data_IF_411120402746
#
_entry.id   IF_411120402746
#
_cell.length_a   1.000
_cell.length_b   1.000
_cell.length_c   1.000
_cell.angle_alpha   90.00
_cell.angle_beta   90.00
_cell.angle_gamma   90.00
#
_symmetry.space_group_name_H-M   'P 1'
#
loop_
_entity.id
_entity.type
_entity.pdbx_description
1 polymer ?
#
# COMPACT_ATOMS: atom_id res chain seq x y z
N UNK A 1 64.13 22.52 -50.35
CA UNK A 1 64.14 21.79 -48.92
C UNK A 1 62.68 21.67 -48.40
N UNK A 2 61.69 20.42 -48.60
CA UNK A 2 60.67 20.78 -48.13
C UNK A 2 60.55 19.67 -46.95
N UNK A 3 60.47 20.26 -45.92
CA UNK A 3 60.03 19.41 -44.75
C UNK A 3 58.66 18.55 -44.53
N UNK A 4 58.37 17.24 -44.67
CA UNK A 4 57.30 16.64 -45.06
C UNK A 4 56.56 16.54 -43.27
N UNK A 5 55.44 17.36 -42.51
CA UNK A 5 55.29 17.13 -41.42
C UNK A 5 54.28 16.06 -41.37
N UNK A 6 54.49 14.87 -40.68
CA UNK A 6 53.06 13.81 -40.55
C UNK A 6 52.56 14.07 -39.87
N UNK A 7 51.26 14.09 -40.17
CA UNK A 7 50.07 14.28 -39.00
C UNK A 7 49.89 12.85 -38.60
N UNK A 8 49.98 12.00 -37.37
CA UNK A 8 49.66 11.08 -36.96
C UNK A 8 48.19 11.61 -36.08
N UNK A 9 46.98 10.72 -36.44
CA UNK A 9 45.94 10.49 -36.24
C UNK A 9 45.49 9.26 -35.15
N UNK A 10 45.10 9.78 -34.25
CA UNK A 10 45.19 8.96 -33.39
C UNK A 10 43.74 8.75 -33.27
N UNK A 11 43.02 7.25 -33.68
CA UNK A 11 42.06 7.25 -33.56
C UNK A 11 41.29 7.20 -31.91
N UNK A 12 40.65 7.56 -30.71
CA UNK A 12 40.37 7.21 -29.42
C UNK A 12 39.04 6.37 -30.15
N UNK A 13 39.45 5.15 -29.99
CA UNK A 13 37.34 4.02 -29.95
C UNK A 13 37.39 4.24 -28.66
N UNK A 14 36.49 5.02 -28.35
CA UNK A 14 35.28 5.20 -27.23
C UNK A 14 34.78 3.50 -26.96
N UNK A 15 35.11 2.92 -26.53
CA UNK A 15 34.30 1.80 -26.15
C UNK A 15 33.37 1.94 -25.16
N UNK A 16 32.07 2.47 -25.09
CA UNK A 16 31.03 2.26 -24.79
C UNK A 16 30.32 1.22 -23.98
N UNK A 17 31.34 0.72 -23.24
CA UNK A 17 30.50 -0.52 -22.39
C UNK A 17 29.35 -0.24 -21.38
N UNK A 18 28.75 -0.02 -22.40
CA UNK A 18 26.97 -0.47 -22.07
C UNK A 18 26.66 -1.30 -21.04
N UNK A 19 26.84 -1.50 -19.90
CA UNK A 19 26.25 -2.69 -18.73
C UNK A 19 24.62 -2.84 -19.03
N UNK A 20 24.50 -3.99 -20.43
CA UNK A 20 23.37 -4.46 -20.67
C UNK A 20 22.92 -4.89 -19.13
N UNK A 21 21.80 -4.37 -18.96
CA UNK A 21 21.03 -5.06 -17.87
C UNK A 21 20.46 -6.27 -18.55
N UNK A 22 20.99 -7.48 -18.28
CA UNK A 22 20.65 -8.44 -18.55
C UNK A 22 18.97 -8.63 -18.50
N UNK A 23 18.18 -9.21 -19.79
CA UNK A 23 16.92 -9.12 -20.08
C UNK A 23 16.13 -9.74 -18.53
N UNK A 24 14.71 -9.48 -18.12
CA UNK A 24 14.42 -10.18 -17.08
C UNK A 24 14.26 -11.25 -17.47
N UNK A 25 14.54 -12.29 -16.55
CA UNK A 25 14.48 -14.53 -16.61
C UNK A 25 12.50 -14.25 -16.50
N UNK A 26 12.13 -14.63 -18.06
CA UNK A 26 11.10 -15.18 -18.04
C UNK A 26 11.16 -17.12 -17.25
N UNK A 27 9.33 -16.90 -17.30
CA UNK A 27 8.60 -18.19 -16.47
C UNK A 27 9.33 -18.68 -15.01
N UNK A 28 9.25 -19.77 -14.37
CA UNK A 28 9.37 -20.29 -13.53
C UNK A 28 8.77 -20.03 -12.00
N UNK A 29 8.53 -20.69 -10.93
CA UNK A 29 8.08 -19.92 -9.26
C UNK A 29 8.72 -18.84 -8.60
N UNK A 30 7.91 -18.24 -7.76
CA UNK A 30 8.70 -17.53 -6.66
C UNK A 30 7.83 -17.38 -5.79
N UNK A 31 8.74 -18.50 -4.60
CA UNK A 31 8.36 -18.34 -3.64
C UNK A 31 8.20 -16.99 -2.44
N UNK A 32 7.43 -16.96 -2.23
CA UNK A 32 7.39 -15.17 -1.32
C UNK A 32 6.94 -16.01 0.30
N UNK A 33 7.79 -15.86 1.51
CA UNK A 33 7.79 -16.09 2.60
C UNK A 33 7.16 -14.70 3.26
N UNK A 34 6.14 -14.70 3.78
CA UNK A 34 5.38 -13.60 4.72
C UNK A 34 4.99 -13.76 6.33
N UNK A 35 4.65 -12.74 6.94
CA UNK A 35 4.29 -13.10 8.46
C UNK A 35 3.11 -13.80 8.91
N UNK A 36 2.06 -13.60 8.19
CA UNK A 36 0.81 -14.48 8.38
C UNK A 36 -0.19 -14.80 7.44
N UNK A 37 -0.94 -15.34 7.30
CA UNK A 37 -2.07 -15.38 5.78
C UNK A 37 -3.11 -14.67 5.94
N UNK A 38 -3.95 -14.54 4.90
CA UNK A 38 -4.85 -13.92 4.74
C UNK A 38 -6.19 -13.69 4.92
N UNK A 39 -6.44 -12.63 5.43
CA UNK A 39 -8.49 -12.93 6.35
C UNK A 39 -9.47 -13.48 5.23
N UNK A 40 -8.96 -12.58 4.07
CA UNK A 40 -10.36 -12.93 2.97
C UNK A 40 -8.85 -12.04 1.92
N UNK A 41 -9.93 -12.05 0.21
CA UNK A 41 -9.27 -11.71 -0.96
C UNK A 41 -10.51 -10.66 -1.41
N UNK A 42 -11.36 -10.23 -1.09
CA UNK A 42 -12.17 -8.92 -1.63
C UNK A 42 -11.54 -7.76 -1.29
N UNK A 43 -11.31 -6.79 -2.19
CA UNK A 43 -10.36 -5.72 -1.39
C UNK A 43 -10.86 -4.76 -1.56
N UNK A 44 -12.50 -4.74 -1.35
CA UNK A 44 -13.34 -3.57 -0.93
C UNK A 44 -13.26 -3.73 0.75
N UNK A 45 -13.03 -5.21 1.15
CA UNK A 45 -13.65 -5.32 2.44
C UNK A 45 -12.41 -5.88 3.49
N UNK A 46 -11.25 -5.68 2.49
CA UNK A 46 -9.89 -6.48 3.84
C UNK A 46 -9.75 -5.23 4.24
N UNK A 47 -8.60 -5.36 5.24
CA UNK A 47 -7.58 -4.03 5.97
C UNK A 47 -6.48 -4.64 6.62
N UNK A 48 -6.09 -5.78 6.49
CA UNK A 48 -5.21 -6.02 6.56
C UNK A 48 -3.65 -6.67 5.82
N UNK A 49 -2.50 -6.04 5.76
CA UNK A 49 -1.59 -5.94 4.62
C UNK A 49 -1.10 -7.44 3.83
N UNK A 50 -1.79 -8.45 5.12
CA UNK A 50 -1.15 -9.68 4.24
C UNK A 50 -2.55 -10.09 3.25
N UNK A 51 -3.41 -9.60 3.24
CA UNK A 51 -5.04 -10.01 2.54
C UNK A 51 -4.51 -8.88 0.97
N UNK A 52 -3.84 -7.53 0.98
CA UNK A 52 -3.14 -6.45 0.09
C UNK A 52 -2.69 -7.05 -0.33
N UNK A 53 -1.44 -7.88 -0.25
CA UNK A 53 -0.40 -8.44 -1.14
C UNK A 53 -0.76 -9.26 -1.69
N UNK A 54 -2.15 -10.08 -1.72
CA UNK A 54 -1.91 -10.64 -2.65
C UNK A 54 -3.04 -9.81 -3.40
N UNK A 55 -3.99 -9.19 -2.90
CA UNK A 55 -4.83 -8.37 -4.26
C UNK A 55 -4.40 -7.60 -5.31
N UNK A 56 -2.68 -7.37 -4.60
CA UNK A 56 -2.06 -6.28 -5.15
C UNK A 56 -1.92 -6.95 -6.93
N UNK A 57 -1.63 -8.43 -6.60
CA UNK A 57 -1.54 -8.79 -7.95
C UNK A 57 -2.72 -9.67 -8.90
N UNK A 58 -3.93 -9.72 -8.14
CA UNK A 58 -4.99 -9.93 -8.85
C UNK A 58 -5.84 -8.95 -9.28
N UNK A 59 -6.16 -7.84 -8.73
CA UNK A 59 -6.98 -6.73 -8.76
C UNK A 59 -6.44 -5.53 -9.61
N UNK A 60 -6.73 -4.51 -9.97
CA UNK A 60 -6.49 -3.07 -9.95
C UNK A 60 -7.20 -1.93 -10.22
N UNK A 61 -6.74 -0.86 -9.70
CA UNK A 61 -8.04 0.10 -9.52
C UNK A 61 -7.64 1.43 -11.54
N UNK A 62 -8.39 2.30 -10.75
CA UNK A 62 -8.49 3.22 -11.77
C UNK A 62 -6.96 3.54 -12.02
N UNK A 63 -6.43 4.16 -11.55
CA UNK A 63 -5.46 4.56 -10.99
C UNK A 63 -4.48 4.19 -10.12
N UNK A 64 -3.00 4.03 -10.58
CA UNK A 64 -2.02 3.44 -9.53
C UNK A 64 -1.19 4.59 -8.92
N UNK A 65 -0.70 3.92 -8.13
CA UNK A 65 0.64 4.77 -7.76
C UNK A 65 2.02 4.21 -8.15
N UNK A 66 2.96 5.21 -8.16
CA UNK A 66 3.90 5.33 -9.08
C UNK A 66 5.18 4.36 -7.99
N UNK A 67 5.93 3.93 -8.38
CA UNK A 67 7.25 2.98 -7.54
C UNK A 67 7.73 3.64 -6.96
N UNK A 68 7.87 3.88 -5.90
CA UNK A 68 8.08 4.42 -4.51
C UNK A 68 7.99 5.61 -3.81
N UNK A 69 6.92 5.91 -4.83
CA UNK A 69 6.10 7.49 -4.84
C UNK A 69 5.11 7.48 -3.98
N UNK A 70 4.15 8.54 -3.81
CA UNK A 70 2.86 9.04 -3.56
C UNK A 70 2.23 9.42 -5.02
N UNK A 71 2.99 9.91 -6.07
CA UNK A 71 2.54 10.45 -7.35
C UNK A 71 1.45 9.09 -7.92
N UNK A 72 0.48 9.79 -9.02
CA UNK A 72 -0.49 9.21 -9.43
C UNK A 72 0.06 8.69 -10.47
N UNK A 73 -0.31 7.57 -11.25
CA UNK A 73 -0.21 7.15 -13.00
C UNK A 73 -1.52 6.41 -13.36
N UNK A 74 -1.62 6.25 -14.74
CA UNK A 74 -2.74 5.84 -15.33
C UNK A 74 -2.52 4.13 -14.88
N UNK A 75 -3.88 3.65 -14.12
CA UNK A 75 -3.93 2.44 -13.85
C UNK A 75 -5.38 2.12 -15.03
N UNK A 76 -6.28 0.95 -14.77
CA UNK A 76 -7.53 0.74 -15.32
C UNK A 76 -7.96 2.01 -16.07
N UNK A 77 -7.75 3.33 -15.75
CA UNK A 77 -8.15 4.59 -16.36
C UNK A 77 -6.72 4.99 -17.52
N UNK A 78 -6.93 5.06 -18.70
CA UNK A 78 -5.82 5.92 -19.36
C UNK A 78 -5.70 7.28 -19.45
N UNK A 79 -6.56 7.94 -18.78
CA UNK A 79 -7.06 9.31 -18.51
C UNK A 79 -8.06 9.90 -17.38
N UNK A 80 -7.36 10.95 -16.85
CA UNK A 80 -8.71 11.55 -16.23
C UNK A 80 -9.23 13.10 -16.43
N UNK A 81 -9.85 13.87 -16.59
CA UNK A 81 -10.13 15.26 -15.98
C UNK A 81 -10.71 15.22 -15.26
N UNK A 82 -11.04 16.72 -14.33
CA UNK A 82 -11.19 17.33 -13.28
C UNK A 82 -11.70 18.75 -13.75
N UNK A 83 -13.05 18.74 -13.25
CA UNK A 83 -13.96 20.17 -13.81
C UNK A 83 -13.30 21.49 -12.56
N UNK A 84 -14.12 22.56 -13.45
CA UNK A 84 -13.32 23.61 -12.84
C UNK A 84 -13.34 23.81 -11.02
N UNK A 85 -15.00 23.32 -10.79
CA UNK A 85 -15.05 23.50 -9.31
C UNK A 85 -14.38 21.99 -8.22
N UNK A 86 -13.86 21.22 -8.82
CA UNK A 86 -13.22 20.36 -8.44
C UNK A 86 -14.07 19.23 -8.05
N UNK A 87 -15.65 19.45 -8.64
CA UNK A 87 -16.50 17.73 -8.31
C UNK A 87 -17.06 16.98 -8.91
N UNK A 88 -16.85 17.29 -10.70
CA UNK A 88 -16.70 15.88 -11.27
C UNK A 88 -15.17 15.50 -11.73
N UNK A 89 -14.71 14.16 -11.49
CA UNK A 89 -14.20 13.39 -11.95
C UNK A 89 -14.27 12.39 -13.67
N UNK A 90 -14.24 13.17 -14.48
CA UNK A 90 -14.60 12.28 -15.77
C UNK A 90 -13.19 11.06 -15.98
N UNK A 91 -13.43 9.75 -15.97
CA UNK A 91 -12.48 8.70 -16.65
C UNK A 91 -12.27 8.19 -17.71
N UNK A 92 -11.61 7.99 -18.80
CA UNK A 92 -11.10 7.75 -19.81
C UNK A 92 -10.27 5.95 -19.30
N UNK A 93 -11.46 4.83 -19.80
CA UNK A 93 -11.03 3.69 -19.16
C UNK A 93 -10.55 2.67 -20.79
N UNK A 94 -9.12 2.22 -20.44
CA UNK A 94 -8.23 1.03 -21.09
C UNK A 94 -9.89 0.25 -22.03
N UNK A 95 -9.31 -0.16 -23.02
CA UNK A 95 -10.33 -0.90 -24.11
C UNK A 95 -9.44 -2.58 -24.28
N UNK A 96 -10.25 -3.17 -24.33
CA UNK A 96 -9.96 -4.67 -24.53
C UNK A 96 -8.70 -5.36 -23.01
N UNK A 97 -9.47 -5.14 -22.08
CA UNK A 97 -8.69 -5.60 -20.81
C UNK A 97 -10.19 -6.53 -20.17
N UNK A 98 -9.43 -7.57 -20.22
CA UNK A 98 -10.36 -9.01 -19.76
C UNK A 98 -10.21 -9.17 -18.32
N UNK A 99 -11.13 -9.08 -17.44
CA UNK A 99 -10.97 -10.62 -16.29
C UNK A 99 -10.65 -11.68 -16.47
N UNK A 100 -10.16 -12.30 -15.06
CA UNK A 100 -9.31 -13.48 -15.42
C UNK A 100 -10.64 -14.74 -16.05
N UNK A 101 -11.88 -14.37 -15.62
CA UNK A 101 -12.86 -15.33 -16.23
C UNK A 101 -13.73 -15.24 -18.05
N UNK A 102 -12.65 -14.35 -18.34
CA UNK A 102 -12.02 -14.00 -19.52
C UNK A 102 -13.43 -13.05 -19.74
N UNK A 103 -14.51 -12.38 -19.00
CA UNK A 103 -15.35 -11.67 -19.47
C UNK A 103 -14.55 -10.00 -19.01
N UNK A 104 -15.11 -8.83 -20.38
CA UNK A 104 -14.56 -7.89 -20.37
C UNK A 104 -14.98 -6.61 -19.59
N UNK A 105 -13.81 -5.90 -18.71
CA UNK A 105 -13.54 -4.57 -18.39
C UNK A 105 -14.44 -3.54 -19.17
N UNK A 106 -15.45 -3.25 -18.10
CA UNK A 106 -15.79 -2.06 -18.75
C UNK A 106 -16.43 -0.53 -18.00
N UNK A 107 -17.16 0.64 -17.64
CA UNK A 107 -17.46 1.35 -17.32
C UNK A 107 -18.44 0.81 -16.24
N UNK A 108 -19.32 0.34 -16.72
CA UNK A 108 -19.92 -0.85 -16.08
C UNK A 108 -19.33 -1.60 -14.59
N UNK A 109 -18.50 -2.18 -15.01
CA UNK A 109 -17.82 -3.27 -14.03
C UNK A 109 -17.44 -1.65 -12.81
N UNK A 110 -17.03 -0.83 -13.47
CA UNK A 110 -16.68 0.40 -11.91
C UNK A 110 -17.30 0.45 -11.61
N UNK A 111 -18.59 0.53 -12.29
CA UNK A 111 -20.03 1.43 -11.46
C UNK A 111 -20.43 0.13 -10.32
N UNK A 112 -20.21 -0.95 -10.78
CA UNK A 112 -20.47 -2.02 -9.95
C UNK A 112 -19.51 -2.16 -8.92
N UNK A 113 -17.66 -2.14 -9.02
CA UNK A 113 -17.19 -2.42 -8.07
C UNK A 113 -17.31 -1.28 -6.80
N UNK A 114 -17.45 -0.24 -7.55
CA UNK A 114 -17.96 0.75 -6.41
C UNK A 114 -19.11 1.14 -5.69
N UNK A 115 -20.05 0.73 -6.44
CA UNK A 115 -21.44 1.28 -6.29
C UNK A 115 -22.03 -0.15 -5.25
N UNK A 116 -21.31 -1.09 -4.82
CA UNK A 116 -21.10 -2.14 -4.09
C UNK A 116 -20.55 -1.60 -2.38
N UNK A 117 -20.47 -0.96 -2.37
CA UNK A 117 -19.93 -0.25 -1.46
C UNK A 117 -20.48 0.86 -0.49
N UNK A 118 -21.32 1.60 -1.81
CA UNK A 118 -22.09 2.93 -1.55
C UNK A 118 -23.51 2.69 -0.53
N UNK A 119 -23.50 3.36 0.28
CA UNK A 119 -24.68 3.32 1.17
C UNK A 119 -26.01 3.49 0.22
N UNK A 120 -26.60 4.82 -0.37
CA UNK A 120 -27.30 5.47 -1.30
C UNK A 120 -27.12 4.54 -2.79
N UNK A 121 -26.34 3.98 -2.74
CA UNK A 121 -26.27 3.40 -4.63
C UNK A 121 -26.73 4.50 -5.42
N UNK A 122 -26.44 5.66 -5.30
CA UNK A 122 -26.68 6.40 -6.58
C UNK A 122 -25.72 5.82 -7.57
N UNK A 123 -25.72 4.74 -8.38
CA UNK A 123 -25.59 4.22 -9.62
C UNK A 123 -26.10 4.34 -10.92
N UNK A 124 -25.12 4.72 -11.91
CA UNK A 124 -25.89 4.46 -13.52
C UNK A 124 -25.03 3.60 -14.00
N UNK A 125 -25.58 2.28 -14.54
CA UNK A 125 -24.96 1.64 -15.16
C UNK A 125 -25.17 2.38 -17.21
N UNK A 126 -24.08 2.20 -17.98
CA UNK A 126 -24.40 2.35 -19.44
C UNK A 126 -25.69 0.97 -20.40
N UNK A 127 -24.87 0.02 -19.80
CA UNK A 127 -25.84 -0.83 -20.29
C UNK A 127 -26.89 -1.64 -19.60
N UNK A 128 -27.17 -3.04 -19.43
CA UNK A 128 -28.59 -3.70 -18.89
C UNK A 128 -27.99 -3.37 -17.10
N UNK A 129 -26.82 -3.41 -16.66
CA UNK A 129 -26.52 -3.24 -15.11
C UNK A 129 -26.23 -4.72 -14.66
N UNK A 130 -26.46 -4.76 -13.47
CA UNK A 130 -25.97 -5.14 -12.45
C UNK A 130 -26.82 -4.89 -10.98
N UNK A 131 -27.76 -5.78 -10.45
CA UNK A 131 -28.59 -5.99 -9.39
C UNK A 131 -27.52 -6.45 -8.64
N UNK A 132 -27.00 -4.73 -7.79
CA UNK A 132 -25.91 -5.05 -6.71
C UNK A 132 -26.53 -5.40 -5.57
N UNK A 133 -25.89 -7.08 -5.07
CA UNK A 133 -26.37 -7.57 -3.99
C UNK A 133 -26.33 -6.28 -2.30
N UNK A 134 -27.23 -6.84 -1.44
CA UNK A 134 -26.52 -6.46 -0.10
C UNK A 134 -25.10 -6.45 0.43
N UNK A 135 -24.97 -6.02 0.89
CA UNK A 135 -23.16 -6.40 1.68
C UNK A 135 -23.24 -6.87 3.01
N UNK A 136 -23.08 -7.53 3.48
CA UNK A 136 -23.00 -7.92 5.57
C UNK A 136 -22.05 -7.17 5.76
N UNK A 137 -21.01 -7.09 4.85
CA UNK A 137 -19.46 -6.91 5.58
C UNK A 137 -19.82 -4.97 5.33
N UNK A 138 -19.34 -4.24 6.43
CA UNK A 138 -18.36 -2.89 6.31
C UNK A 138 -17.51 -2.81 5.82
N UNK A 139 -17.32 -1.99 4.46
CA UNK A 139 -15.74 -1.65 3.88
C UNK A 139 -15.21 -0.20 4.60
N UNK A 140 -14.47 -0.78 5.65
CA UNK A 140 -13.89 0.15 6.58
C UNK A 140 -13.28 0.69 6.27
N UNK A 141 -12.67 0.93 4.99
CA UNK A 141 -11.21 1.81 4.02
C UNK A 141 -12.11 2.98 3.32
N UNK A 142 -13.87 2.29 2.87
CA UNK A 142 -14.25 3.38 2.06
C UNK A 142 -14.93 3.92 3.57
N UNK A 143 -15.49 3.58 4.80
CA UNK A 143 -16.26 4.50 5.64
C UNK A 143 -15.04 5.37 6.37
N UNK A 144 -13.65 4.55 6.38
CA UNK A 144 -12.99 5.93 7.28
C UNK A 144 -12.77 6.71 6.43
N UNK A 145 -12.35 6.80 5.24
CA UNK A 145 -12.06 7.61 4.16
C UNK A 145 -13.51 8.56 3.92
N UNK A 146 -14.57 8.17 4.45
CA UNK A 146 -15.99 9.54 3.93
C UNK A 146 -16.10 9.19 2.94
N UNK A 147 -16.15 8.18 2.06
CA UNK A 147 -16.37 8.24 0.44
C UNK A 147 -17.60 8.20 0.17
N UNK A 148 -19.10 8.11 1.28
CA UNK A 148 -20.30 7.90 1.28
C UNK A 148 -20.73 9.73 1.17
N UNK A 149 -19.87 10.35 2.21
CA UNK A 149 -20.14 11.77 2.19
C UNK A 149 -19.07 12.78 1.20
N UNK A 150 -18.19 12.07 0.55
CA UNK A 150 -17.78 12.65 -0.60
C UNK A 150 -18.52 12.38 -1.89
N UNK A 151 -19.04 10.94 -2.24
CA UNK A 151 -19.45 10.72 -3.38
C UNK A 151 -20.28 10.97 -3.18
N UNK A 152 -21.22 11.58 -4.44
CA UNK A 152 -22.80 11.81 -4.42
C UNK A 152 -23.14 10.39 -5.54
N UNK A 153 -22.97 10.55 -6.75
CA UNK A 153 -22.90 9.45 -7.71
C UNK A 153 -22.03 8.81 -8.33
N UNK A 154 -22.29 8.07 -9.28
CA UNK A 154 -21.47 7.11 -10.24
C UNK A 154 -22.16 6.67 -11.76
N UNK A 155 -21.59 7.45 -12.38
CA UNK A 155 -22.11 7.36 -14.03
C UNK A 155 -21.76 6.67 -14.84
N UNK A 156 -21.58 5.73 -15.35
CA UNK A 156 -21.38 5.16 -16.95
C UNK A 156 -21.80 5.99 -17.86
N UNK A 157 -20.80 7.06 -18.76
CA UNK A 157 -22.19 7.81 -20.02
C UNK A 157 -21.97 7.06 -21.00
N UNK A 158 -20.64 6.40 -21.35
CA UNK A 158 -20.33 5.16 -22.87
C UNK A 158 -19.82 3.65 -21.91
N UNK A 159 -19.51 3.12 -22.91
CA UNK A 159 -18.74 1.83 -22.26
C UNK A 159 -17.42 1.68 -21.65
N UNK A 160 -16.70 3.28 -22.10
CA UNK A 160 -15.43 3.50 -21.44
C UNK A 160 -15.69 4.78 -20.68
N UNK A 161 -16.40 5.48 -20.64
CA UNK A 161 -16.36 6.88 -19.71
C UNK A 161 -17.19 6.78 -18.58
N UNK A 162 -16.40 6.25 -16.93
CA UNK A 162 -17.08 7.14 -16.01
C UNK A 162 -17.03 8.23 -15.40
N UNK A 163 -18.43 8.94 -14.66
CA UNK A 163 -17.87 10.21 -14.11
C UNK A 163 -18.22 10.05 -12.36
N UNK A 164 -17.74 10.37 -12.09
CA UNK A 164 -17.63 10.50 -10.36
C UNK A 164 -18.51 11.72 -9.86
N UNK A 165 -19.72 11.89 -9.49
CA UNK A 165 -19.98 13.43 -9.02
C UNK A 165 -19.40 13.27 -7.73
N UNK A 166 -19.26 14.58 -6.89
CA UNK A 166 -18.56 15.13 -5.68
C UNK A 166 -19.66 15.63 -5.31
N UNK A 167 -19.88 15.62 -3.80
CA UNK A 167 -20.95 16.42 -2.93
C UNK A 167 -20.23 17.94 -2.46
N UNK A 168 -18.89 17.34 -2.35
CA UNK A 168 -17.65 18.75 -1.74
C UNK A 168 -16.26 18.37 -2.19
N UNK A 169 -15.59 19.28 -2.75
CA UNK A 169 -14.41 19.26 -2.77
C UNK A 169 -13.72 18.20 -2.13
N UNK A 170 -12.66 17.51 -2.28
CA UNK A 170 -11.92 16.41 -1.73
C UNK A 170 -10.64 16.22 -2.20
N UNK A 171 -9.21 16.79 -1.91
CA UNK A 171 -8.48 16.73 -2.13
C UNK A 171 -7.78 15.30 -2.83
N UNK A 172 -7.89 14.29 -1.37
CA UNK A 172 -7.54 13.09 -1.82
C UNK A 172 -8.32 12.25 -2.63
N UNK A 173 -9.73 12.42 -3.39
CA UNK A 173 -10.34 11.38 -3.65
C UNK A 173 -9.78 10.59 -4.99
N UNK A 174 -8.62 11.05 -5.61
CA UNK A 174 -8.56 10.78 -6.90
C UNK A 174 -7.10 9.50 -5.98
N UNK A 175 -6.12 10.09 -5.38
CA UNK A 175 -5.88 8.92 -4.42
C UNK A 175 -6.44 7.79 -3.63
N UNK A 176 -7.01 8.33 -2.86
CA UNK A 176 -7.89 6.97 -2.63
C UNK A 176 -8.77 6.59 -3.69
N UNK A 177 -9.17 6.58 -4.99
CA UNK A 177 -9.13 5.65 -5.82
C UNK A 177 -7.97 4.58 -6.59
N UNK A 178 -7.06 4.85 -5.68
CA UNK A 178 -5.42 4.10 -6.28
C UNK A 178 -5.39 3.42 -5.16
N UNK A 179 -6.34 3.48 -3.94
CA UNK A 179 -5.88 2.43 -2.74
C UNK A 179 -6.73 1.01 -3.04
N UNK A 180 -6.30 -0.23 -2.53
CA UNK A 180 -6.86 -1.17 -2.69
C UNK A 180 -8.22 -1.17 -2.40
N UNK A 181 -9.25 -0.95 -1.90
CA UNK A 181 -10.69 -1.13 -1.60
C UNK A 181 -10.97 -0.40 -3.07
N UNK A 182 -10.79 0.34 -3.65
CA UNK A 182 -11.22 0.63 -4.95
C UNK A 182 -10.86 -0.08 -6.12
N UNK A 183 -10.17 -1.17 -5.55
CA UNK A 183 -9.80 -2.37 -7.10
C UNK A 183 -10.92 -2.52 -7.55
N UNK A 184 -11.29 -2.71 -8.82
CA UNK A 184 -12.06 -3.63 -10.01
C UNK A 184 -12.51 -4.96 -9.71
N UNK A 185 -13.53 -5.30 -9.14
CA UNK A 185 -13.53 -6.60 -9.34
C UNK A 185 -14.36 -7.28 -10.51
N UNK A 186 -14.24 -8.36 -11.00
CA UNK A 186 -15.44 -8.66 -12.08
C UNK A 186 -16.71 -9.01 -11.25
N UNK A 187 -18.07 -8.26 -11.78
CA UNK A 187 -19.20 -8.12 -11.48
C UNK A 187 -19.83 -9.76 -11.87
N UNK A 188 -18.96 -11.02 -12.65
CA UNK A 188 -19.93 -12.01 -13.34
C UNK A 188 -19.33 -13.08 -12.18
N UNK A 189 -18.34 -12.83 -11.60
CA UNK A 189 -17.53 -13.77 -10.89
C UNK A 189 -18.19 -13.68 -9.76
N UNK A 190 -17.89 -12.29 -9.03
CA UNK A 190 -19.16 -11.90 -7.72
C UNK A 190 -20.55 -12.31 -8.08
N UNK A 191 -21.26 -12.17 -9.03
CA UNK A 191 -22.37 -12.51 -8.80
C UNK A 191 -22.91 -14.18 -9.14
N UNK A 192 -22.05 -14.78 -9.52
CA UNK A 192 -22.52 -16.25 -9.19
C UNK A 192 -22.55 -16.44 -7.68
N UNK A 193 -21.30 -16.04 -6.66
CA UNK A 193 -21.42 -16.72 -5.39
C UNK A 193 -20.48 -15.77 -4.90
N UNK A 194 -21.56 -14.52 -4.05
CA UNK A 194 -21.08 -13.60 -3.68
C UNK A 194 -20.62 -13.73 -2.20
N UNK A 195 -20.69 -14.70 -1.55
CA UNK A 195 -19.83 -15.23 0.00
C UNK A 195 -18.74 -15.90 0.19
N UNK A 196 -18.33 -16.50 -1.40
CA UNK A 196 -17.88 -17.04 -1.90
C UNK A 196 -16.13 -16.46 -2.79
N UNK A 197 -16.79 -14.85 -3.31
CA UNK A 197 -15.64 -14.03 -3.80
C UNK A 197 -14.67 -13.42 -3.36
N UNK A 198 -14.25 -13.75 -1.64
CA UNK A 198 -13.43 -13.63 -0.76
C UNK A 198 -12.18 -14.72 -0.85
N UNK A 199 -12.56 -15.71 -1.51
CA UNK A 199 -11.78 -16.95 -1.13
C UNK A 199 -11.45 -17.37 -2.76
N UNK A 200 -12.09 -17.03 -4.03
CA UNK A 200 -12.06 -17.16 -5.40
C UNK A 200 -11.83 -16.02 -5.89
N UNK A 201 -11.26 -14.95 -6.09
CA UNK A 201 -11.84 -13.68 -6.40
C UNK A 201 -11.15 -13.51 -7.91
N UNK A 202 -11.50 -12.69 -8.51
CA UNK A 202 -11.49 -12.61 -10.29
C UNK A 202 -11.12 -10.89 -10.28
N UNK A 203 -9.94 -10.88 -10.32
CA UNK A 203 -9.56 -9.60 -11.29
C UNK A 203 -9.05 -9.31 -12.54
N UNK A 204 -8.35 -8.20 -12.79
CA UNK A 204 -7.88 -7.95 -14.16
C UNK A 204 -6.59 -7.82 -14.10
N UNK A 205 -5.29 -8.09 -12.82
CA UNK A 205 -4.46 -7.86 -13.06
C UNK A 205 -3.13 -9.11 -13.15
N UNK A 206 -2.09 -8.64 -12.94
CA UNK A 206 -1.58 -9.89 -13.63
C UNK A 206 -1.28 -11.44 -13.18
N UNK A 207 -1.35 -11.66 -12.55
CA UNK A 207 -1.41 -12.68 -11.58
C UNK A 207 -2.99 -13.34 -11.02
N UNK A 208 -3.30 -14.51 -11.51
CA UNK A 208 -4.97 -15.06 -11.37
C UNK A 208 -4.84 -15.86 -10.40
N UNK A 209 -5.93 -15.61 -9.01
CA UNK A 209 -5.84 -16.56 -8.20
C UNK A 209 -6.18 -18.50 -8.90
N UNK A 210 -5.34 -19.33 -7.73
CA UNK A 210 -5.39 -20.81 -8.35
C UNK A 210 -5.86 -21.66 -7.35
N UNK A 211 -5.45 -21.30 -6.13
CA UNK A 211 -5.90 -21.92 -4.54
C UNK A 211 -5.15 -21.00 -3.47
N UNK A 212 -6.07 -21.51 -2.24
CA UNK A 212 -5.62 -20.97 -1.20
C UNK A 212 -5.56 -22.25 0.14
N UNK A 213 -4.28 -22.55 0.38
CA UNK A 213 -4.38 -23.67 1.63
C UNK A 213 -4.44 -22.89 3.03
N UNK A 214 -5.26 -22.46 3.61
CA UNK A 214 -5.47 -21.79 4.85
C UNK A 214 -4.39 -22.29 5.77
N UNK A 215 -3.66 -20.89 6.62
CA UNK A 215 -2.39 -20.70 7.35
C UNK A 215 -1.23 -21.51 7.02
N UNK A 216 -0.94 -21.64 5.19
CA UNK A 216 -0.17 -22.42 4.55
C UNK A 216 0.15 -21.19 3.36
N UNK A 217 -0.75 -21.78 2.05
CA UNK A 217 -0.29 -20.93 1.46
C UNK A 217 -1.35 -20.03 0.24
N UNK A 218 -0.93 -19.34 -0.22
CA UNK A 218 -1.64 -19.12 -1.39
C UNK A 218 -0.82 -19.06 -2.99
N UNK A 219 -1.46 -19.81 -3.81
CA UNK A 219 -0.86 -19.81 -5.21
C UNK A 219 -1.42 -18.93 -6.22
N UNK A 220 -0.96 -17.91 -7.18
CA UNK A 220 -1.32 -17.29 -8.04
C UNK A 220 -0.08 -17.72 -9.37
N UNK A 221 -1.08 -18.22 -10.27
CA UNK A 221 -0.41 -18.36 -11.68
C UNK A 221 -0.61 -16.93 -12.98
N UNK A 222 -0.19 -17.01 -13.20
CA UNK A 222 0.46 -15.50 -14.34
C UNK A 222 -0.95 -15.92 -15.25
N UNK A 223 -1.30 -14.64 -15.38
CA UNK A 223 -2.15 -14.27 -16.13
C UNK A 223 -1.71 -13.81 -17.83
N UNK A 224 -1.96 -14.84 -18.62
CA UNK A 224 -1.36 -14.95 -20.34
C UNK A 224 -2.03 -13.82 -20.52
N UNK A 225 -3.53 -13.33 -20.39
CA UNK A 225 -4.44 -12.26 -21.31
C UNK A 225 -3.97 -11.00 -20.94
N UNK A 226 -3.07 -10.43 -19.77
CA UNK A 226 -2.96 -9.22 -19.11
C UNK A 226 -2.76 -8.32 -19.85
N UNK A 227 -3.26 -7.16 -19.90
CA UNK A 227 -3.34 -6.08 -20.94
C UNK A 227 -1.81 -5.36 -21.33
N UNK A 228 -1.04 -5.18 -19.88
CA UNK A 228 0.08 -4.96 -19.97
C UNK A 228 1.03 -5.27 -20.41
N UNK A 229 1.49 -5.40 -22.23
CA UNK A 229 2.43 -6.69 -22.36
C UNK A 229 4.05 -5.77 -22.25
N UNK A 230 3.95 -4.51 -21.91
CA UNK A 230 5.48 -4.07 -21.78
C UNK A 230 6.17 -4.03 -20.51
N UNK A 231 5.70 -4.49 -19.44
CA UNK A 231 5.63 -4.67 -18.02
C UNK A 231 5.90 -6.25 -17.24
N UNK A 232 5.39 -7.21 -17.79
CA UNK A 232 5.40 -8.40 -17.41
C UNK A 232 3.60 -9.03 -17.74
N UNK A 233 3.61 -9.92 -16.56
CA UNK A 233 3.90 -10.31 -15.63
C UNK A 233 5.66 -11.89 -16.62
N UNK A 234 6.30 -11.57 -15.47
CA UNK A 234 7.73 -11.76 -16.26
C UNK A 234 7.75 -13.47 -15.50
N UNK A 235 6.96 -14.29 -14.46
CA UNK A 235 6.97 -15.27 -13.36
C UNK A 235 5.50 -16.02 -13.80
N UNK A 236 5.66 -17.43 -14.04
CA UNK A 236 4.96 -18.17 -14.21
C UNK A 236 3.77 -18.47 -12.98
N UNK A 237 4.43 -18.08 -11.88
CA UNK A 237 3.52 -18.52 -10.66
C UNK A 237 4.61 -17.70 -9.72
N UNK A 238 3.86 -17.34 -8.90
CA UNK A 238 3.86 -16.65 -6.90
C UNK A 238 3.27 -17.63 -6.14
N UNK A 239 3.84 -17.93 -5.03
CA UNK A 239 3.37 -18.93 -3.95
C UNK A 239 3.78 -17.66 -2.87
N UNK A 240 2.87 -17.68 -2.21
CA UNK A 240 2.64 -17.13 -0.92
C UNK A 240 3.02 -17.94 0.37
N UNK A 241 3.86 -18.36 1.08
CA UNK A 241 4.04 -19.20 2.16
C UNK A 241 3.67 -17.95 3.04
N UNK A 242 2.49 -18.69 4.03
CA UNK A 242 2.72 -17.62 5.66
C UNK A 242 3.69 -18.53 6.62
N UNK A 243 4.33 -18.08 7.07
CA UNK A 243 5.38 -18.39 8.23
C UNK A 243 5.46 -17.17 8.95
N UNK A 244 5.15 -17.36 10.44
CA UNK A 244 4.85 -16.53 11.49
C UNK A 244 6.16 -16.07 11.80
N UNK A 245 6.77 -16.90 12.65
CA UNK A 245 7.85 -16.81 12.99
C UNK A 245 9.20 -16.24 12.55
N UNK A 246 9.60 -14.80 12.30
CA UNK A 246 10.81 -14.07 11.24
C UNK A 246 12.07 -14.44 11.51
N UNK A 247 12.26 -15.58 12.33
CA UNK A 247 14.07 -16.36 12.80
C UNK A 247 13.40 -17.65 11.69
N UNK A 248 12.46 -18.15 11.52
CA UNK A 248 12.24 -19.48 10.58
C UNK A 248 12.20 -19.01 9.21
N UNK A 249 11.49 -18.05 9.24
CA UNK A 249 11.58 -17.73 7.81
C UNK A 249 12.72 -17.42 7.24
N UNK A 250 13.50 -16.57 7.80
CA UNK A 250 14.59 -16.10 7.43
C UNK A 250 15.75 -17.18 7.38
N UNK A 251 15.50 -18.26 8.07
CA UNK A 251 16.37 -19.52 8.09
C UNK A 251 15.92 -20.15 6.58
N UNK A 252 14.64 -20.17 6.58
CA UNK A 252 13.98 -20.79 5.04
C UNK A 252 14.38 -20.16 3.73
N UNK A 253 14.66 -19.11 3.73
CA UNK A 253 15.17 -18.01 3.43
C UNK A 253 16.64 -18.73 2.67
N UNK A 254 17.75 -18.40 3.84
CA UNK A 254 19.18 -19.14 3.65
C UNK A 254 19.19 -20.98 2.95
N UNK A 255 17.87 -21.56 3.47
CA UNK A 255 17.98 -22.85 3.12
C UNK A 255 16.97 -22.79 1.35
N UNK A 256 17.54 -22.09 0.85
CA UNK A 256 16.60 -21.60 -0.55
C UNK A 256 15.09 -22.38 -0.26
N UNK A 257 14.12 -22.49 0.49
CA UNK A 257 13.00 -23.32 0.60
C UNK A 257 11.80 -21.67 0.58
N UNK A 258 12.25 -20.80 0.46
CA UNK A 258 11.72 -19.36 -0.10
C UNK A 258 12.54 -18.43 -0.91
N UNK A 259 12.15 -17.17 -1.93
CA UNK A 259 13.11 -16.73 -2.43
C UNK A 259 13.01 -15.26 -2.01
N UNK A 260 11.62 -14.88 -1.77
CA UNK A 260 12.00 -13.94 -0.60
C UNK A 260 11.50 -13.97 1.23
N UNK A 261 12.52 -13.02 1.66
CA UNK A 261 11.45 -13.37 2.63
C UNK A 261 11.36 -11.61 3.41
N UNK A 262 9.60 -11.42 3.73
CA UNK A 262 9.01 -10.59 4.66
C UNK A 262 9.88 -9.59 5.71
N UNK A 263 10.18 -8.47 5.94
CA UNK A 263 10.13 -8.75 8.07
C UNK A 263 11.15 -9.00 8.18
N UNK A 264 12.50 -9.56 7.76
CA UNK A 264 13.31 -10.19 8.77
C UNK A 264 13.54 -9.60 10.25
N UNK A 265 13.99 -10.27 11.21
CA UNK A 265 14.12 -9.40 12.61
C UNK A 265 15.46 -8.15 12.50
N UNK A 266 15.65 -7.11 13.34
CA UNK A 266 16.77 -6.30 13.14
C UNK A 266 18.04 -7.14 12.83
N UNK A 267 18.15 -8.20 13.70
CA UNK A 267 19.80 -8.95 14.01
C UNK A 267 19.71 -9.65 12.72
N UNK A 268 18.86 -10.36 11.86
CA UNK A 268 18.93 -11.01 10.51
C UNK A 268 19.34 -10.34 9.46
N UNK A 269 19.12 -8.86 9.49
CA UNK A 269 19.29 -8.26 8.70
C UNK A 269 20.50 -7.49 8.55
N UNK A 270 21.59 -7.85 9.35
CA UNK A 270 23.11 -7.31 9.76
C UNK A 270 23.83 -8.85 9.05
N UNK A 271 23.23 -10.33 9.22
CA UNK A 271 23.77 -11.34 8.93
C UNK A 271 23.07 -11.13 7.38
N UNK A 272 22.51 -11.02 6.96
CA UNK A 272 21.67 -10.51 5.11
C UNK A 272 22.65 -9.75 4.66
N UNK A 273 23.00 -8.79 5.04
CA UNK A 273 24.30 -7.67 4.36
C UNK A 273 25.28 -8.20 4.35
N UNK A 274 25.55 -9.35 5.26
CA UNK A 274 27.12 -10.30 5.47
C UNK A 274 27.03 -11.34 4.34
N UNK A 275 25.77 -12.19 4.14
CA UNK A 275 25.58 -12.79 2.95
C UNK A 275 25.60 -12.48 1.18
N UNK A 276 26.58 -13.20 0.75
CA UNK A 276 26.67 -12.17 -0.72
C UNK A 276 25.89 -12.80 -1.68
N UNK A 277 24.90 -13.86 -0.68
CA UNK A 277 24.35 -14.86 -1.93
C UNK A 277 22.60 -14.11 -1.49
N UNK A 278 22.45 -13.11 -0.55
CA UNK A 278 21.30 -12.59 0.04
C UNK A 278 21.42 -11.10 -0.62
N UNK A 279 20.12 -10.25 -1.02
CA UNK A 279 19.83 -9.21 -1.51
C UNK A 279 19.34 -9.01 -0.15
N UNK A 280 19.47 -7.74 0.27
CA UNK A 280 18.54 -7.00 1.04
C UNK A 280 18.03 -5.51 -0.06
N UNK A 281 17.01 -5.49 0.36
CA UNK A 281 15.93 -4.20 -0.41
C UNK A 281 15.53 -3.60 0.62
N UNK A 282 16.11 -2.44 0.84
CA UNK A 282 15.60 -1.38 2.00
C UNK A 282 14.40 -0.42 1.51
N UNK A 283 13.68 0.34 1.38
CA UNK A 283 12.56 1.53 1.29
C UNK A 283 12.55 2.20 2.02
N UNK A 284 12.20 3.71 2.12
CA UNK A 284 11.48 4.45 2.87
C UNK A 284 9.95 3.88 2.84
N UNK A 285 9.37 3.26 4.47
CA UNK A 285 8.42 3.24 4.78
C UNK A 285 7.13 4.30 4.68
N UNK A 286 6.10 3.75 4.61
CA UNK A 286 4.86 4.66 5.03
C UNK A 286 4.60 4.47 6.01
N UNK A 287 4.79 3.64 7.17
CA UNK A 287 4.13 3.61 8.72
C UNK A 287 4.93 4.31 9.35
N UNK A 288 3.89 4.98 10.73
CA UNK A 288 4.56 6.06 11.67
C UNK A 288 4.21 5.19 12.82
N UNK A 289 5.14 4.45 13.58
CA UNK A 289 4.80 4.39 14.95
C UNK A 289 4.81 5.65 15.87
N UNK A 290 3.56 5.48 16.50
CA UNK A 290 3.30 6.30 17.24
C UNK A 290 2.39 6.16 19.08
N UNK A 291 2.45 6.99 20.04
CA UNK A 291 1.76 7.26 21.01
C UNK A 291 0.27 8.21 20.86
N UNK A 292 -0.53 7.81 20.82
CA UNK A 292 -1.63 8.28 21.14
C UNK A 292 -2.43 8.61 22.07
N UNK A 293 -2.89 9.91 22.37
CA UNK A 293 -3.58 10.34 23.77
C UNK A 293 -4.86 10.11 23.67
N UNK A 294 -5.92 9.57 24.20
CA UNK A 294 -7.41 9.18 24.41
C UNK A 294 -8.03 10.68 24.57
N UNK A 295 -7.97 11.73 23.66
CA UNK A 295 -8.75 12.68 23.90
C UNK A 295 -9.72 13.08 24.55
N UNK A 296 -10.78 12.23 24.51
CA UNK A 296 -12.22 11.98 24.82
C UNK A 296 -12.09 11.86 26.30
N UNK A 297 -10.76 11.54 27.21
CA UNK A 297 -10.55 11.58 28.77
C UNK A 297 -10.01 12.25 29.30
N UNK A 298 -9.99 12.26 30.43
CA UNK A 298 -8.93 13.37 30.98
C UNK A 298 -8.07 11.97 32.00
N UNK A 299 -6.54 12.37 32.05
CA UNK A 299 -6.22 13.58 32.24
C UNK A 299 -6.30 14.48 30.57
N UNK A 300 -5.87 13.28 29.40
CA UNK A 300 -5.48 13.73 28.20
C UNK A 300 -6.41 14.88 27.48
N UNK A 301 -7.82 14.99 27.56
CA UNK A 301 -8.27 15.94 26.73
C UNK A 301 -8.29 17.51 27.18
N UNK A 302 -7.82 17.49 28.37
CA UNK A 302 -7.77 19.23 28.43
C UNK A 302 -6.38 19.41 28.72
N UNK A 303 -5.09 18.65 29.50
CA UNK A 303 -4.11 18.93 29.93
C UNK A 303 -2.92 18.47 28.71
N UNK A 304 -3.04 20.04 27.53
CA UNK A 304 -1.78 19.87 27.10
C UNK A 304 -0.59 20.11 27.53
N UNK A 305 -0.20 20.46 28.77
CA UNK A 305 1.15 20.14 29.42
C UNK A 305 1.52 19.19 29.73
N UNK A 306 0.63 18.02 30.20
CA UNK A 306 0.51 16.45 30.23
C UNK A 306 1.49 16.02 29.18
N UNK A 307 1.00 15.91 27.83
CA UNK A 307 1.60 15.51 26.62
C UNK A 307 2.37 15.72 26.02
N UNK A 308 2.74 17.17 26.29
CA UNK A 308 4.02 17.65 26.01
C UNK A 308 5.14 17.20 26.92
N UNK A 309 4.60 16.99 28.06
CA UNK A 309 5.90 16.06 29.08
C UNK A 309 6.18 15.36 28.42
N UNK A 310 5.40 14.08 28.43
CA UNK A 310 5.52 12.78 27.84
C UNK A 310 6.36 12.77 26.17
N UNK A 311 5.64 14.05 25.36
CA UNK A 311 7.09 14.07 24.20
C UNK A 311 8.03 14.48 24.27
N UNK A 312 9.06 15.19 25.49
CA UNK A 312 10.24 15.45 25.78
C UNK A 312 10.62 14.56 26.58
N UNK A 313 9.87 13.49 27.12
CA UNK A 313 10.48 12.85 28.04
C UNK A 313 10.53 11.31 27.00
N UNK A 314 10.13 11.11 26.12
CA UNK A 314 10.53 10.17 25.17
C UNK A 314 11.69 9.98 24.38
N UNK A 315 12.96 9.46 24.71
CA UNK A 315 13.88 9.17 23.90
C UNK A 315 13.78 8.32 22.52
N UNK A 316 13.15 8.59 21.86
CA UNK A 316 12.57 8.20 20.50
C UNK A 316 13.98 8.02 19.72
N UNK A 317 15.22 8.47 19.72
CA UNK A 317 16.54 8.02 19.33
C UNK A 317 16.90 6.78 19.28
N UNK A 318 16.84 6.22 20.85
CA UNK A 318 17.50 5.05 21.52
C UNK A 318 16.43 3.90 21.12
N UNK A 319 15.30 4.54 20.77
CA UNK A 319 14.57 3.20 20.15
C UNK A 319 14.82 2.78 18.76
N UNK A 320 14.90 3.79 17.97
CA UNK A 320 15.50 4.12 16.52
C UNK A 320 16.69 2.91 16.58
N UNK A 321 17.70 3.28 17.34
CA UNK A 321 19.26 3.24 17.31
C UNK A 321 19.01 1.31 17.99
N UNK A 322 18.39 1.62 19.16
CA UNK A 322 18.93 0.51 20.09
C UNK A 322 17.75 -1.05 19.78
N UNK A 323 16.35 -0.57 19.00
CA UNK A 323 15.48 -1.78 19.24
C UNK A 323 14.98 -1.93 17.77
N UNK A 324 15.44 -0.87 16.74
CA UNK A 324 15.25 -0.75 15.52
C UNK A 324 16.55 -0.94 14.68
N UNK A 325 17.37 -0.89 15.34
CA UNK A 325 18.88 -1.49 14.80
C UNK A 325 19.21 -0.11 14.03
N UNK A 326 18.83 0.97 13.88
CA UNK A 326 19.09 1.86 12.53
C UNK A 326 17.77 1.92 11.78
N UNK A 327 17.29 0.95 11.53
CA UNK A 327 16.53 0.62 9.97
C UNK A 327 15.07 1.51 10.47
N UNK A 328 15.25 2.68 10.86
CA UNK A 328 13.98 3.89 10.96
C UNK A 328 14.44 5.03 11.23
N UNK A 329 13.57 5.98 11.27
CA UNK A 329 14.13 7.26 11.67
C UNK A 329 13.24 8.26 12.89
N UNK A 330 13.60 8.62 13.42
CA UNK A 330 12.31 9.70 14.38
C UNK A 330 11.56 10.79 13.70
N UNK A 331 9.93 10.10 13.85
CA UNK A 331 8.93 11.09 13.15
C UNK A 331 8.92 11.99 13.47
N UNK A 332 9.00 13.17 12.83
CA UNK A 332 8.47 14.93 13.68
C UNK A 332 6.73 14.65 13.28
N UNK A 333 6.44 14.32 12.19
CA UNK A 333 5.01 14.76 11.73
C UNK A 333 4.31 13.12 12.22
N UNK A 334 2.47 13.37 11.84
CA UNK A 334 1.80 12.30 11.53
C UNK A 334 1.92 11.43 10.29
N UNK A 335 2.62 11.78 9.57
CA UNK A 335 2.66 11.36 8.38
C UNK A 335 4.19 11.27 8.03
N UNK A 336 4.49 10.18 6.88
CA UNK A 336 5.98 10.06 6.97
C UNK A 336 6.45 11.16 5.58
N UNK A 337 8.32 11.14 5.68
CA UNK A 337 8.87 12.44 4.54
C UNK A 337 8.37 11.69 3.06
N UNK A 338 8.01 10.75 2.59
CA UNK A 338 7.68 10.22 1.17
C UNK A 338 6.06 10.24 1.01
N UNK A 339 5.52 10.90 2.04
CA UNK A 339 3.95 11.21 1.44
C UNK A 339 4.15 12.84 1.25
N UNK A 340 3.07 13.73 -0.30
CA UNK A 340 2.60 14.71 -0.03
C UNK A 340 2.31 15.25 1.12
N UNK A 341 2.15 16.41 1.38
CA UNK A 341 2.10 17.38 2.86
C UNK A 341 2.56 17.27 3.81
N UNK A 342 3.35 16.31 3.63
CA UNK A 342 4.72 16.59 4.62
C UNK A 342 5.18 17.75 5.20
N UNK A 343 5.26 18.15 6.54
CA UNK A 343 5.68 19.65 6.21
C UNK A 343 7.06 19.56 7.45
N UNK A 344 8.21 19.89 6.45
CA UNK A 344 9.36 19.76 6.74
C UNK A 344 9.83 20.80 7.90
N UNK A 345 8.88 21.86 8.17
CA UNK A 345 9.43 23.20 9.34
C UNK A 345 8.58 22.66 10.56
N UNK A 346 8.00 21.63 10.97
CA UNK A 346 7.52 20.95 12.53
C UNK A 346 8.75 20.33 12.66
N UNK A 347 9.03 21.23 13.97
CA UNK A 347 10.26 20.96 14.69
C UNK A 347 10.20 19.53 15.70
N UNK A 348 9.34 18.94 15.79
CA UNK A 348 9.07 17.69 16.43
C UNK A 348 9.30 18.35 18.26
N UNK A 349 9.27 16.92 18.89
CA UNK A 349 9.58 17.15 20.10
C UNK A 349 11.30 16.67 20.47
N UNK A 350 12.14 17.32 20.75
CA UNK A 350 13.40 16.54 20.99
C UNK A 350 13.09 16.12 22.35
N UNK A 351 14.14 15.00 22.77
CA UNK A 351 14.41 14.33 23.90
C UNK A 351 14.85 15.21 24.56
N UNK A 352 14.49 15.70 26.07
CA UNK A 352 14.52 17.02 27.07
C UNK A 352 14.28 16.56 28.21
N UNK A 353 14.66 15.90 29.44
CA UNK A 353 14.05 15.75 30.52
C UNK A 353 13.62 16.51 31.43
N UNK A 354 14.11 17.57 31.19
CA UNK A 354 14.46 19.17 31.91
C UNK A 354 13.26 20.00 31.04
N UNK A 355 12.82 20.02 29.96
CA UNK A 355 11.93 20.46 29.44
C UNK A 355 10.02 19.40 29.68
N UNK A 356 10.63 18.18 29.95
CA UNK A 356 9.37 17.21 30.30
C UNK A 356 9.55 17.49 31.74
N UNK A 357 10.01 17.50 33.07
CA UNK A 357 9.63 18.08 33.87
C UNK A 357 9.03 19.68 34.26
N UNK A 358 9.81 20.30 33.61
CA UNK A 358 8.66 22.14 33.21
C UNK A 358 7.62 21.62 33.07
N UNK A 359 7.16 21.09 32.03
CA UNK A 359 5.90 20.85 31.43
C UNK A 359 5.06 20.38 32.18
N UNK A 360 5.58 19.17 33.13
CA UNK A 360 4.90 18.33 33.78
C UNK A 360 4.52 18.81 35.29
N UNK A 361 5.51 19.74 35.72
CA UNK A 361 4.86 20.62 36.93
C UNK A 361 4.07 21.95 36.33
N UNK A 362 3.86 22.27 34.89
CA UNK A 362 2.76 23.04 34.07
C UNK A 362 1.23 22.55 33.96
N UNK A 363 1.69 21.42 33.65
CA UNK A 363 0.43 20.52 33.79
C UNK A 363 -0.09 20.26 35.68
N UNK A 364 0.25 20.74 36.07
CA UNK A 364 -0.50 20.47 37.53
C UNK A 364 0.92 19.22 38.58
N UNK A 365 1.53 18.60 38.21
CA UNK A 365 1.99 17.57 38.54
C UNK A 365 3.35 17.30 38.48
N UNK A 366 4.20 18.51 40.00
CA UNK A 366 5.62 18.84 39.90
C UNK A 366 6.20 17.27 40.41
N UNK A 367 7.38 16.95 40.40
CA UNK A 367 7.78 15.83 40.19
C UNK A 367 6.61 14.62 40.35
N UNK A 368 5.92 14.70 39.79
CA UNK A 368 4.64 14.02 39.26
C UNK A 368 3.72 13.24 40.67
N UNK A 369 3.53 14.28 41.33
CA UNK A 369 3.08 14.20 42.64
C UNK A 369 1.57 14.69 42.04
N UNK A 370 1.00 13.78 42.56
CA UNK A 370 -0.94 13.27 41.95
C UNK A 370 -1.12 12.89 40.81
N UNK A 371 -0.01 12.56 40.19
CA UNK A 371 -0.25 12.48 38.80
C UNK A 371 -1.03 10.93 38.62
N UNK A 372 -1.97 10.56 37.98
CA UNK A 372 -2.89 9.19 38.06
C UNK A 372 -2.37 8.28 37.61
N UNK A 373 -2.61 7.06 37.62
CA UNK A 373 -2.26 5.92 37.07
C UNK A 373 -2.69 5.98 35.44
N UNK A 374 -1.70 6.02 34.75
CA UNK A 374 -1.58 6.05 33.22
C UNK A 374 -1.39 4.68 32.76
N UNK A 375 -2.37 3.94 31.76
CA UNK A 375 -2.41 2.46 31.55
C UNK A 375 -1.54 2.86 29.96
N UNK A 376 -0.56 1.80 29.73
CA UNK A 376 -0.18 2.26 27.98
C UNK A 376 -0.75 0.99 27.88
N UNK A 377 -1.73 1.11 26.31
CA UNK A 377 -2.12 0.17 25.34
C UNK A 377 -1.16 0.14 24.09
N UNK A 378 -1.02 -1.44 23.60
CA UNK A 378 0.17 -2.16 22.38
C UNK A 378 -0.85 -2.62 22.34
N UNK A 379 -0.78 -3.15 21.01
CA UNK A 379 -0.96 -4.14 20.25
C UNK A 379 -0.23 -5.57 20.79
N UNK A 380 -1.08 -6.67 20.93
CA UNK A 380 -0.56 -8.50 21.48
C UNK A 380 0.59 -8.86 20.32
N UNK A 381 0.68 -8.60 19.14
CA UNK A 381 1.20 -9.00 17.88
C UNK A 381 2.12 -8.27 17.23
N UNK A 382 3.28 -8.61 17.28
CA UNK A 382 4.46 -7.87 16.37
C UNK A 382 3.86 -7.64 15.52
N UNK A 383 4.69 -6.16 15.13
CA UNK A 383 4.29 -5.01 13.70
C UNK A 383 5.94 -5.17 13.55
N UNK A 384 6.07 -4.18 12.59
CA UNK A 384 7.26 -3.64 12.51
C UNK A 384 7.64 -2.36 13.35
N UNK A 385 6.85 -1.50 13.64
CA UNK A 385 6.73 -0.40 14.40
C UNK A 385 6.01 -0.73 15.69
N UNK A 386 6.09 -2.32 16.26
CA UNK A 386 5.51 -2.63 17.42
C UNK A 386 6.76 -2.99 18.64
#
# INVERSE_FOLDING_TARGET
MLKKIGVVLTLIVFLCVGTALAAPKKGGTLVFGRGGDSVGLDPAYETDGNSFMICDNIFEALVAYQDESTALEPGLAESWTISTDGKTYTFKLRQGVKFHDGTPFNADAVVFSIGRMMKDRKVKFFGKGWDIPAQERTPEYWVSMEMDDTIDSITATDEYTVVFQLKRVEAPFLANMGMDFADIISPTAFMINPKEFLRNPVGTGPFRFVKWVKDDRIILAKNSDYWDKSGGPYLDQVVFRSIPENSVRFLELKAGGIHVCQFPNPADVELARQDKNIKLIEQPGMNIGYLSFNHTKEPWKSNRHLRKAIGYALNRKAYVDNIYQGMGQVAKNPIPPTMWGYNKAIPGYPYDPEMAKKELAAAGYPEGKGLPEITLWSMPVPRPYN
#
